data_IF_759671110341
#
_entry.id   IF_759671110341
#
_cell.length_a   1.000
_cell.length_b   1.000
_cell.length_c   1.000
_cell.angle_alpha   90.00
_cell.angle_beta   90.00
_cell.angle_gamma   90.00
#
_symmetry.space_group_name_H-M   'P 1'
#
loop_
_entity.id
_entity.type
_entity.pdbx_description
1 polymer ?
2 non-polymer ?
3 non-polymer ?
4 non-polymer ?
5 non-polymer ?
6 non-polymer ?
7 water ?
#
# COMPACT_ATOMS: atom_id res chain seq x y z
N UNK A 14 -12.40 20.95 -6.18
CA UNK A 14 -11.97 19.58 -6.45
C UNK A 14 -10.58 19.32 -5.86
N UNK A 15 -10.25 18.04 -5.74
CA UNK A 15 -9.01 17.62 -5.11
C UNK A 15 -7.80 18.26 -5.78
N UNK A 16 -6.84 18.71 -4.96
CA UNK A 16 -5.59 19.29 -5.43
C UNK A 16 -4.49 18.27 -5.15
N UNK A 17 -3.85 17.70 -6.18
CA UNK A 17 -2.81 16.69 -5.94
C UNK A 17 -1.64 17.27 -5.16
N UNK A 18 -1.20 16.59 -4.11
CA UNK A 18 0.04 16.99 -3.42
C UNK A 18 1.23 16.95 -4.37
N UNK A 19 2.32 17.62 -4.02
CA UNK A 19 3.54 17.51 -4.83
C UNK A 19 4.08 16.09 -4.84
N UNK A 20 4.81 15.76 -5.90
CA UNK A 20 5.37 14.42 -6.07
C UNK A 20 6.52 14.16 -5.12
N UNK A 21 6.56 12.95 -4.58
CA UNK A 21 7.69 12.48 -3.78
C UNK A 21 8.87 12.15 -4.67
N UNK A 22 10.07 12.00 -4.10
CA UNK A 22 11.25 11.69 -4.91
C UNK A 22 11.15 10.33 -5.58
N UNK A 23 11.65 10.25 -6.80
CA UNK A 23 11.79 9.00 -7.54
C UNK A 23 13.27 8.79 -7.85
N UNK A 24 13.78 7.62 -7.52
CA UNK A 24 15.17 7.28 -7.79
C UNK A 24 15.27 6.19 -8.84
N UNK A 25 16.28 6.30 -9.71
CA UNK A 25 16.53 5.33 -10.77
C UNK A 25 17.97 4.84 -10.62
N UNK A 26 18.22 3.95 -9.67
CA UNK A 26 19.60 3.53 -9.42
C UNK A 26 20.23 2.85 -10.62
N UNK A 27 21.52 3.14 -10.82
CA UNK A 27 22.33 2.36 -11.72
C UNK A 27 22.50 0.95 -11.19
N UNK A 28 23.02 0.06 -12.04
CA UNK A 28 23.28 -1.30 -11.59
C UNK A 28 24.23 -1.31 -10.40
N UNK A 29 25.20 -0.39 -10.40
CA UNK A 29 26.12 -0.29 -9.26
C UNK A 29 25.37 0.11 -8.00
N UNK A 30 24.58 1.19 -8.08
CA UNK A 30 23.81 1.64 -6.92
C UNK A 30 22.81 0.59 -6.47
N UNK A 31 22.31 -0.22 -7.39
CA UNK A 31 21.27 -1.20 -7.10
C UNK A 31 21.78 -2.44 -6.38
N UNK A 32 23.07 -2.49 -6.03
CA UNK A 32 23.65 -3.72 -5.51
C UNK A 32 23.05 -4.08 -4.14
N UNK A 33 23.02 -3.13 -3.21
CA UNK A 33 22.58 -3.41 -1.85
C UNK A 33 21.45 -2.47 -1.46
N UNK A 34 20.28 -2.99 -1.11
CA UNK A 34 19.16 -2.10 -0.74
C UNK A 34 19.42 -1.24 0.49
N UNK A 35 19.97 -1.81 1.56
CA UNK A 35 20.15 -1.02 2.78
C UNK A 35 21.20 0.06 2.57
N UNK A 36 22.25 -0.24 1.79
CA UNK A 36 23.23 0.79 1.46
C UNK A 36 22.59 1.89 0.63
N UNK A 37 21.74 1.51 -0.34
CA UNK A 37 21.11 2.52 -1.18
C UNK A 37 20.15 3.37 -0.38
N UNK A 38 19.32 2.73 0.46
CA UNK A 38 18.37 3.49 1.26
C UNK A 38 19.09 4.40 2.24
N UNK A 39 20.22 3.93 2.76
CA UNK A 39 21.02 4.78 3.64
C UNK A 39 21.55 6.01 2.95
N UNK A 40 21.91 5.88 1.67
CA UNK A 40 22.46 7.01 0.92
C UNK A 40 21.38 8.01 0.52
N UNK A 41 20.17 7.54 0.19
CA UNK A 41 19.11 8.47 -0.21
C UNK A 41 18.40 9.08 0.99
N UNK A 42 18.68 8.59 2.19
CA UNK A 42 17.99 9.05 3.39
C UNK A 42 17.95 10.55 3.59
N UNK A 43 19.03 11.32 3.34
CA UNK A 43 18.94 12.76 3.59
C UNK A 43 17.81 13.43 2.86
N UNK A 44 17.48 12.98 1.65
CA UNK A 44 16.33 13.55 0.96
C UNK A 44 15.04 12.83 1.31
N UNK A 45 15.03 11.49 1.20
CA UNK A 45 13.76 10.78 1.32
C UNK A 45 13.16 10.89 2.71
N UNK A 46 13.98 10.99 3.76
CA UNK A 46 13.38 11.11 5.08
C UNK A 46 12.67 12.45 5.24
N UNK A 47 12.98 13.43 4.39
CA UNK A 47 12.28 14.71 4.40
C UNK A 47 10.95 14.67 3.66
N UNK A 48 10.66 13.59 2.92
CA UNK A 48 9.38 13.43 2.27
C UNK A 48 8.57 12.26 2.81
N UNK A 49 9.15 11.44 3.68
CA UNK A 49 8.44 10.30 4.27
C UNK A 49 8.41 9.06 3.39
N UNK A 50 8.09 9.24 2.10
CA UNK A 50 8.06 8.12 1.17
C UNK A 50 8.92 8.47 -0.03
N UNK A 51 9.43 7.43 -0.69
CA UNK A 51 10.06 7.63 -1.99
C UNK A 51 9.79 6.41 -2.86
N UNK A 52 9.98 6.60 -4.16
CA UNK A 52 9.77 5.54 -5.14
C UNK A 52 11.11 5.17 -5.75
N UNK A 53 11.34 3.88 -5.96
CA UNK A 53 12.59 3.40 -6.53
C UNK A 53 12.27 2.56 -7.76
N UNK A 54 12.81 2.97 -8.91
CA UNK A 54 12.64 2.23 -10.16
C UNK A 54 13.87 1.38 -10.40
N UNK A 55 13.76 0.05 -10.40
CA UNK A 55 14.92 -0.80 -10.63
C UNK A 55 15.43 -0.63 -12.05
N UNK A 56 16.65 -1.08 -12.33
CA UNK A 56 17.15 -1.04 -13.71
C UNK A 56 16.20 -1.77 -14.64
N UNK A 57 16.16 -1.33 -15.91
CA UNK A 57 15.13 -1.78 -16.83
C UNK A 57 15.13 -3.29 -17.02
N UNK A 58 16.30 -3.92 -16.96
CA UNK A 58 16.37 -5.36 -17.18
C UNK A 58 16.10 -6.18 -15.93
N UNK A 59 15.84 -5.54 -14.79
CA UNK A 59 15.54 -6.26 -13.55
C UNK A 59 14.04 -6.54 -13.54
N UNK A 60 13.66 -7.76 -13.89
CA UNK A 60 12.25 -8.15 -14.03
C UNK A 60 12.03 -9.51 -13.39
N UNK A 61 11.72 -9.54 -12.10
CA UNK A 61 11.48 -10.83 -11.44
C UNK A 61 10.24 -11.49 -11.97
N UNK A 62 10.18 -12.81 -11.97
CA UNK A 62 8.94 -13.51 -12.35
C UNK A 62 7.92 -13.39 -11.24
N UNK A 63 6.68 -13.74 -11.57
CA UNK A 63 5.61 -13.81 -10.57
C UNK A 63 5.47 -15.25 -10.12
N UNK A 64 5.69 -15.50 -8.84
CA UNK A 64 5.90 -16.86 -8.34
C UNK A 64 4.81 -17.36 -7.40
N UNK A 65 3.68 -16.67 -7.28
CA UNK A 65 2.59 -17.19 -6.45
C UNK A 65 1.96 -18.42 -7.12
N UNK A 66 1.39 -19.28 -6.28
CA UNK A 66 0.64 -20.45 -6.76
C UNK A 66 -0.73 -19.96 -7.22
N UNK A 67 -0.84 -19.66 -8.52
CA UNK A 67 -2.02 -18.97 -9.04
C UNK A 67 -3.23 -19.89 -9.06
N UNK A 68 -3.03 -21.18 -9.36
CA UNK A 68 -4.15 -22.10 -9.48
C UNK A 68 -4.96 -22.16 -8.19
N UNK A 69 -4.28 -22.21 -7.04
CA UNK A 69 -4.93 -22.40 -5.75
C UNK A 69 -5.16 -21.11 -4.98
N UNK A 70 -4.80 -19.96 -5.55
CA UNK A 70 -4.88 -18.67 -4.86
C UNK A 70 -6.35 -18.29 -4.72
N UNK A 71 -6.89 -18.45 -3.51
CA UNK A 71 -8.28 -18.12 -3.22
C UNK A 71 -8.33 -17.29 -1.95
N UNK A 72 -9.27 -16.34 -1.91
CA UNK A 72 -9.31 -15.45 -0.75
C UNK A 72 -10.69 -14.82 -0.64
N UNK A 73 -11.01 -14.38 0.57
CA UNK A 73 -12.22 -13.62 0.81
C UNK A 73 -11.83 -12.19 1.16
N UNK A 74 -11.93 -11.25 0.21
CA UNK A 74 -11.46 -9.89 0.47
C UNK A 74 -12.38 -9.18 1.45
N UNK A 75 -11.88 -8.11 2.03
CA UNK A 75 -12.72 -7.40 2.96
C UNK A 75 -13.43 -6.26 2.24
N UNK A 76 -14.62 -5.96 2.72
CA UNK A 76 -15.50 -5.01 2.06
C UNK A 76 -15.22 -3.62 2.61
N UNK A 77 -15.12 -2.63 1.72
CA UNK A 77 -14.83 -1.26 2.11
C UNK A 77 -15.92 -0.32 1.60
N UNK A 78 -16.62 0.32 2.51
CA UNK A 78 -17.57 1.37 2.14
C UNK A 78 -16.83 2.71 2.22
N UNK A 79 -16.68 3.36 1.07
CA UNK A 79 -15.80 4.53 0.99
C UNK A 79 -16.21 5.63 1.96
N UNK A 80 -17.51 5.82 2.18
CA UNK A 80 -18.00 6.95 2.95
C UNK A 80 -18.45 6.57 4.36
N UNK A 81 -17.94 5.46 4.92
CA UNK A 81 -18.47 4.97 6.19
C UNK A 81 -18.31 5.99 7.31
N UNK A 82 -17.22 6.78 7.29
CA UNK A 82 -17.01 7.75 8.36
C UNK A 82 -17.94 8.95 8.21
N UNK A 83 -18.02 9.51 6.99
CA UNK A 83 -18.93 10.62 6.75
C UNK A 83 -20.37 10.26 7.12
N UNK A 84 -20.75 8.98 6.94
CA UNK A 84 -22.11 8.54 7.18
C UNK A 84 -22.45 8.37 8.66
N UNK A 85 -21.49 8.54 9.57
CA UNK A 85 -21.77 8.40 11.00
C UNK A 85 -22.79 9.43 11.47
N UNK A 91 -29.51 3.48 9.84
CA UNK A 91 -29.87 2.72 8.66
C UNK A 91 -30.49 1.37 9.03
N UNK A 92 -31.52 0.98 8.31
CA UNK A 92 -32.25 -0.24 8.62
C UNK A 92 -31.37 -1.47 8.45
N UNK A 93 -31.20 -2.22 9.53
CA UNK A 93 -30.46 -3.48 9.53
C UNK A 93 -28.99 -3.27 9.17
N UNK A 94 -28.37 -2.30 9.83
CA UNK A 94 -26.94 -2.09 9.61
C UNK A 94 -26.15 -3.27 10.17
N UNK A 95 -24.94 -3.44 9.64
CA UNK A 95 -24.12 -4.61 9.95
C UNK A 95 -24.19 -5.71 8.91
N UNK A 96 -25.17 -5.64 8.00
CA UNK A 96 -25.37 -6.63 6.95
C UNK A 96 -25.39 -5.97 5.58
N UNK A 97 -24.43 -5.06 5.35
CA UNK A 97 -24.46 -4.23 4.15
C UNK A 97 -24.06 -4.96 2.88
N UNK A 98 -23.48 -6.17 2.99
CA UNK A 98 -22.89 -6.78 1.81
C UNK A 98 -22.84 -8.29 1.95
N UNK A 99 -23.38 -8.99 0.95
CA UNK A 99 -23.24 -10.44 0.87
C UNK A 99 -21.76 -10.82 0.69
N UNK A 100 -21.34 -11.88 1.38
CA UNK A 100 -19.92 -12.25 1.43
C UNK A 100 -19.56 -13.03 0.17
N UNK A 101 -18.34 -12.78 -0.35
CA UNK A 101 -17.91 -13.34 -1.63
C UNK A 101 -16.48 -13.81 -1.55
N UNK A 102 -16.23 -15.06 -1.97
CA UNK A 102 -14.88 -15.59 -2.11
C UNK A 102 -14.48 -15.57 -3.59
N UNK A 103 -13.23 -15.24 -3.85
CA UNK A 103 -12.72 -15.13 -5.20
C UNK A 103 -11.46 -15.95 -5.40
N UNK A 104 -11.18 -16.26 -6.66
CA UNK A 104 -9.82 -16.55 -7.08
C UNK A 104 -9.16 -15.28 -7.60
N UNK A 105 -7.86 -15.37 -7.86
CA UNK A 105 -7.15 -14.26 -8.48
C UNK A 105 -7.82 -13.85 -9.79
N UNK A 106 -8.20 -14.84 -10.61
CA UNK A 106 -8.85 -14.56 -11.88
C UNK A 106 -10.22 -13.92 -11.67
N UNK A 107 -11.05 -14.50 -10.80
CA UNK A 107 -12.41 -14.00 -10.68
C UNK A 107 -12.43 -12.65 -9.97
N UNK A 108 -11.47 -12.38 -9.08
CA UNK A 108 -11.38 -11.04 -8.51
C UNK A 108 -11.02 -10.03 -9.58
N UNK A 109 -10.07 -10.37 -10.45
CA UNK A 109 -9.68 -9.47 -11.53
C UNK A 109 -10.81 -9.18 -12.49
N UNK A 110 -11.61 -10.21 -12.83
CA UNK A 110 -12.77 -9.99 -13.68
C UNK A 110 -13.76 -9.05 -13.00
N UNK A 111 -14.04 -9.28 -11.72
CA UNK A 111 -14.89 -8.36 -10.96
C UNK A 111 -14.30 -6.96 -10.94
N UNK A 112 -12.99 -6.84 -10.70
CA UNK A 112 -12.38 -5.53 -10.53
C UNK A 112 -12.43 -4.72 -11.83
N UNK A 113 -12.08 -5.36 -12.94
CA UNK A 113 -12.13 -4.67 -14.23
C UNK A 113 -13.56 -4.30 -14.60
N UNK A 114 -14.51 -5.21 -14.41
CA UNK A 114 -15.90 -4.89 -14.70
C UNK A 114 -16.37 -3.71 -13.86
N UNK A 115 -15.98 -3.67 -12.59
CA UNK A 115 -16.40 -2.55 -11.75
C UNK A 115 -15.88 -1.22 -12.30
N UNK A 116 -14.60 -1.17 -12.64
CA UNK A 116 -13.99 0.10 -13.01
C UNK A 116 -14.47 0.57 -14.37
N UNK A 117 -14.52 -0.34 -15.35
CA UNK A 117 -14.98 0.05 -16.67
C UNK A 117 -16.46 0.46 -16.65
N UNK A 118 -17.27 -0.21 -15.82
CA UNK A 118 -18.66 0.22 -15.65
C UNK A 118 -18.74 1.57 -14.95
N UNK A 119 -17.91 1.80 -13.92
CA UNK A 119 -17.99 3.05 -13.19
C UNK A 119 -17.65 4.24 -14.07
N UNK A 120 -16.58 4.13 -14.83
CA UNK A 120 -16.11 5.27 -15.62
C UNK A 120 -16.59 5.24 -17.08
N UNK A 121 -17.23 4.16 -17.51
CA UNK A 121 -17.74 4.03 -18.88
C UNK A 121 -16.62 4.14 -19.91
N UNK A 122 -15.49 3.51 -19.61
CA UNK A 122 -14.38 3.46 -20.56
C UNK A 122 -13.48 2.29 -20.20
N UNK A 123 -12.61 1.85 -21.12
CA UNK A 123 -11.67 0.77 -20.80
C UNK A 123 -10.80 1.16 -19.61
N UNK A 124 -10.45 0.16 -18.79
CA UNK A 124 -9.84 0.45 -17.49
C UNK A 124 -8.52 1.20 -17.68
N UNK A 125 -7.74 0.87 -18.71
CA UNK A 125 -6.44 1.51 -18.84
C UNK A 125 -6.53 2.90 -19.45
N UNK A 126 -7.71 3.32 -19.91
CA UNK A 126 -7.91 4.66 -20.43
C UNK A 126 -8.34 5.66 -19.38
N UNK A 127 -8.60 5.23 -18.14
CA UNK A 127 -9.04 6.17 -17.12
C UNK A 127 -7.82 6.89 -16.57
N UNK A 128 -7.76 8.22 -16.63
CA UNK A 128 -6.57 8.92 -16.14
C UNK A 128 -6.42 8.74 -14.63
N UNK A 129 -5.17 8.59 -14.20
CA UNK A 129 -4.92 8.40 -12.76
C UNK A 129 -5.43 9.59 -11.96
N UNK A 130 -5.39 10.79 -12.53
CA UNK A 130 -5.86 11.97 -11.81
C UNK A 130 -7.37 11.94 -11.63
N UNK A 131 -8.10 11.32 -12.56
CA UNK A 131 -9.55 11.24 -12.44
C UNK A 131 -9.95 10.24 -11.37
N UNK A 132 -9.29 9.07 -11.31
CA UNK A 132 -9.58 8.12 -10.24
C UNK A 132 -9.31 8.77 -8.89
N UNK A 133 -8.21 9.52 -8.79
CA UNK A 133 -7.85 10.19 -7.54
C UNK A 133 -8.92 11.22 -7.15
N UNK A 134 -9.35 12.05 -8.09
CA UNK A 134 -10.38 13.04 -7.77
C UNK A 134 -11.68 12.37 -7.34
N UNK A 135 -12.07 11.31 -8.06
CA UNK A 135 -13.32 10.61 -7.75
C UNK A 135 -13.24 9.88 -6.40
N UNK A 136 -12.09 9.27 -6.10
CA UNK A 136 -11.93 8.59 -4.81
C UNK A 136 -12.22 9.54 -3.66
N UNK A 137 -11.58 10.71 -3.67
CA UNK A 137 -11.76 11.62 -2.54
C UNK A 137 -13.14 12.26 -2.52
N UNK A 138 -13.74 12.46 -3.70
CA UNK A 138 -15.14 12.91 -3.72
C UNK A 138 -16.04 11.87 -3.05
N UNK A 139 -15.83 10.59 -3.37
CA UNK A 139 -16.69 9.54 -2.85
C UNK A 139 -16.54 9.35 -1.35
N UNK A 140 -15.33 9.55 -0.84
CA UNK A 140 -15.07 9.35 0.58
C UNK A 140 -15.88 10.33 1.42
N UNK A 141 -16.11 11.53 0.92
CA UNK A 141 -16.87 12.55 1.63
C UNK A 141 -18.32 12.65 1.19
N UNK A 142 -18.76 11.79 0.27
CA UNK A 142 -20.09 11.89 -0.31
C UNK A 142 -21.10 11.12 0.52
N UNK A 143 -22.16 11.81 0.96
CA UNK A 143 -23.27 11.14 1.62
C UNK A 143 -24.36 10.76 0.64
N UNK A 144 -24.36 11.34 -0.56
CA UNK A 144 -25.42 11.11 -1.53
C UNK A 144 -25.27 9.79 -2.29
N UNK A 145 -24.09 9.20 -2.34
CA UNK A 145 -23.91 7.92 -3.01
C UNK A 145 -22.95 7.04 -2.22
N UNK A 146 -23.33 5.77 -2.05
CA UNK A 146 -22.56 4.80 -1.29
C UNK A 146 -21.88 3.86 -2.28
N UNK A 147 -20.57 4.00 -2.44
CA UNK A 147 -19.77 3.10 -3.28
C UNK A 147 -19.07 2.12 -2.37
N UNK A 148 -19.17 0.83 -2.71
CA UNK A 148 -18.61 -0.25 -1.91
C UNK A 148 -17.66 -1.06 -2.79
N UNK A 149 -16.44 -1.27 -2.32
CA UNK A 149 -15.45 -2.04 -3.06
C UNK A 149 -14.90 -3.11 -2.12
N UNK A 150 -13.97 -3.90 -2.64
CA UNK A 150 -13.39 -5.02 -1.90
C UNK A 150 -11.89 -5.01 -2.07
N UNK A 151 -11.17 -5.43 -1.03
CA UNK A 151 -9.72 -5.37 -1.00
C UNK A 151 -9.20 -6.70 -0.48
N UNK A 152 -8.42 -7.41 -1.29
CA UNK A 152 -7.73 -8.59 -0.82
C UNK A 152 -6.46 -8.22 -0.05
N UNK A 153 -6.64 -7.70 1.16
CA UNK A 153 -5.57 -7.03 1.88
C UNK A 153 -4.98 -7.94 2.96
N UNK A 154 -3.66 -7.82 3.15
CA UNK A 154 -2.99 -8.46 4.28
C UNK A 154 -3.12 -9.98 4.19
N UNK A 155 -2.81 -10.53 3.02
CA UNK A 155 -2.77 -11.97 2.81
C UNK A 155 -1.36 -12.45 3.06
N UNK A 156 -1.19 -13.46 3.93
CA UNK A 156 0.15 -13.89 4.28
C UNK A 156 0.83 -14.56 3.09
N UNK A 157 2.11 -14.22 2.87
CA UNK A 157 2.88 -14.92 1.85
C UNK A 157 3.10 -16.38 2.19
N UNK A 158 2.81 -16.79 3.43
CA UNK A 158 2.86 -18.21 3.76
C UNK A 158 1.71 -19.00 3.14
N UNK A 159 0.61 -18.33 2.78
CA UNK A 159 -0.58 -19.03 2.32
C UNK A 159 -0.37 -19.66 0.95
N UNK A 160 -0.07 -18.83 -0.06
CA UNK A 160 0.13 -19.34 -1.42
C UNK A 160 1.51 -19.00 -1.97
N UNK A 161 2.42 -18.59 -1.11
CA UNK A 161 3.76 -18.21 -1.54
C UNK A 161 3.89 -16.71 -1.72
N UNK A 162 5.13 -16.27 -1.71
CA UNK A 162 5.45 -14.89 -2.07
C UNK A 162 5.32 -14.71 -3.57
N UNK A 163 5.12 -13.45 -3.99
CA UNK A 163 5.18 -13.13 -5.41
C UNK A 163 6.57 -13.22 -5.98
N UNK A 164 7.60 -13.12 -5.13
CA UNK A 164 8.98 -13.35 -5.52
C UNK A 164 9.32 -14.83 -5.43
N UNK A 165 10.21 -15.32 -6.30
CA UNK A 165 10.72 -16.68 -6.13
C UNK A 165 11.50 -16.80 -4.83
N UNK A 166 11.34 -17.95 -4.17
CA UNK A 166 12.01 -18.23 -2.90
C UNK A 166 12.60 -19.63 -2.98
N UNK A 167 13.86 -19.76 -2.59
CA UNK A 167 14.58 -21.04 -2.68
C UNK A 167 14.29 -21.89 -1.44
N UNK A 168 13.00 -22.21 -1.26
CA UNK A 168 12.56 -23.04 -0.14
C UNK A 168 12.07 -24.41 -0.58
N UNK A 169 12.16 -24.75 -1.86
CA UNK A 169 11.80 -26.07 -2.32
C UNK A 169 10.33 -26.36 -2.44
N UNK A 170 9.47 -25.34 -2.35
CA UNK A 170 8.04 -25.54 -2.52
C UNK A 170 7.58 -25.33 -3.96
N UNK A 171 8.36 -24.62 -4.77
CA UNK A 171 7.98 -24.31 -6.14
C UNK A 171 9.23 -24.26 -7.00
N UNK A 172 9.07 -24.65 -8.26
CA UNK A 172 10.22 -24.71 -9.16
C UNK A 172 10.75 -23.30 -9.45
N UNK A 173 12.07 -23.18 -9.44
CA UNK A 173 12.75 -21.95 -9.83
C UNK A 173 13.58 -22.27 -11.06
N UNK A 174 13.35 -21.53 -12.15
CA UNK A 174 14.15 -21.69 -13.35
C UNK A 174 15.53 -21.06 -13.14
N UNK A 175 16.54 -21.52 -13.87
CA UNK A 175 17.89 -20.95 -13.66
C UNK A 175 17.95 -19.43 -13.81
N UNK A 176 17.23 -18.88 -14.79
CA UNK A 176 17.26 -17.43 -14.98
C UNK A 176 16.48 -16.68 -13.92
N UNK A 177 15.72 -17.38 -13.08
CA UNK A 177 14.99 -16.76 -11.99
C UNK A 177 15.74 -16.83 -10.67
N UNK A 178 16.82 -17.59 -10.60
CA UNK A 178 17.50 -17.77 -9.32
C UNK A 178 18.09 -16.46 -8.81
N UNK A 179 18.54 -15.59 -9.71
CA UNK A 179 19.09 -14.31 -9.27
C UNK A 179 18.04 -13.50 -8.51
N UNK A 180 16.77 -13.66 -8.86
CA UNK A 180 15.72 -12.95 -8.15
C UNK A 180 15.42 -13.60 -6.81
N UNK A 181 15.55 -14.93 -6.71
CA UNK A 181 15.40 -15.58 -5.42
C UNK A 181 16.50 -15.16 -4.45
N UNK A 182 17.66 -14.78 -4.96
CA UNK A 182 18.81 -14.42 -4.14
C UNK A 182 19.00 -12.92 -3.97
N UNK A 183 18.23 -12.12 -4.71
CA UNK A 183 18.41 -10.67 -4.70
C UNK A 183 18.09 -10.06 -3.34
N UNK A 184 18.90 -9.07 -2.95
CA UNK A 184 18.59 -8.30 -1.76
C UNK A 184 17.34 -7.47 -1.85
N UNK A 185 16.81 -7.26 -3.06
CA UNK A 185 15.56 -6.53 -3.27
C UNK A 185 14.34 -7.44 -3.25
N UNK A 186 14.54 -8.75 -3.27
CA UNK A 186 13.49 -9.70 -2.96
C UNK A 186 13.04 -9.47 -1.52
N UNK A 187 11.75 -9.17 -1.31
CA UNK A 187 11.29 -8.78 0.03
C UNK A 187 11.43 -9.89 1.06
N UNK A 188 11.57 -11.14 0.63
CA UNK A 188 11.83 -12.22 1.57
C UNK A 188 13.26 -12.19 2.10
N UNK A 189 14.14 -11.40 1.49
CA UNK A 189 15.55 -11.33 1.87
C UNK A 189 15.89 -10.03 2.60
N UNK A 190 14.89 -9.26 3.01
CA UNK A 190 15.11 -8.04 3.78
C UNK A 190 15.33 -8.39 5.26
N UNK A 191 16.20 -7.67 5.96
CA UNK A 191 16.40 -7.93 7.39
C UNK A 191 15.16 -7.49 8.19
N UNK A 192 14.72 -8.35 9.10
CA UNK A 192 13.49 -8.09 9.85
C UNK A 192 13.67 -8.22 11.35
N UNK A 193 14.85 -8.62 11.83
CA UNK A 193 15.06 -8.87 13.26
C UNK A 193 15.53 -7.59 13.95
N UNK A 194 14.71 -7.07 14.85
CA UNK A 194 15.09 -5.89 15.62
C UNK A 194 16.04 -6.26 16.76
N UNK A 195 17.05 -5.43 16.96
CA UNK A 195 18.00 -5.67 18.05
C UNK A 195 17.36 -5.35 19.40
N UNK A 196 17.58 -6.22 20.38
CA UNK A 196 17.03 -6.00 21.72
C UNK A 196 17.71 -6.95 22.69
N UNK A 197 17.67 -6.56 23.97
CA UNK A 197 18.07 -7.49 25.02
C UNK A 197 17.18 -8.71 25.02
N UNK A 198 15.86 -8.50 24.88
CA UNK A 198 14.92 -9.61 24.87
C UNK A 198 15.22 -10.61 23.76
N UNK A 199 15.74 -10.15 22.63
CA UNK A 199 16.09 -11.07 21.54
C UNK A 199 17.15 -12.05 21.98
N UNK A 200 17.98 -11.70 22.97
CA UNK A 200 19.00 -12.60 23.46
C UNK A 200 18.51 -13.47 24.62
N UNK A 201 17.42 -13.08 25.27
CA UNK A 201 16.86 -13.87 26.36
C UNK A 201 15.85 -14.89 25.85
N UNK A 202 14.97 -14.47 24.95
CA UNK A 202 13.96 -15.36 24.37
C UNK A 202 14.51 -16.07 23.14
N UNK A 209 9.04 -12.97 10.84
CA UNK A 209 8.21 -12.07 10.03
C UNK A 209 8.41 -12.32 8.55
N UNK A 210 7.31 -12.27 7.79
CA UNK A 210 7.31 -12.56 6.36
C UNK A 210 6.55 -11.46 5.62
N UNK A 211 6.67 -11.37 4.30
CA UNK A 211 5.92 -10.34 3.57
C UNK A 211 4.43 -10.64 3.54
N UNK A 212 3.65 -9.60 3.30
CA UNK A 212 2.20 -9.69 3.18
C UNK A 212 1.77 -9.21 1.81
N UNK A 213 0.66 -9.76 1.31
CA UNK A 213 0.21 -9.55 -0.07
C UNK A 213 -1.07 -8.73 -0.10
N UNK A 214 -1.23 -7.93 -1.15
CA UNK A 214 -2.38 -7.03 -1.29
C UNK A 214 -2.90 -7.11 -2.71
N UNK A 215 -4.12 -7.65 -2.89
CA UNK A 215 -4.76 -7.74 -4.19
C UNK A 215 -5.78 -6.61 -4.28
N UNK A 216 -5.50 -5.62 -5.12
CA UNK A 216 -6.30 -4.40 -5.15
C UNK A 216 -7.28 -4.34 -6.30
N UNK A 217 -8.28 -3.47 -6.13
CA UNK A 217 -9.16 -3.05 -7.21
C UNK A 217 -9.32 -1.53 -7.13
N UNK A 218 -9.93 -0.96 -8.15
CA UNK A 218 -10.18 0.48 -8.16
C UNK A 218 -10.88 0.91 -6.86
N UNK A 219 -10.31 1.91 -6.20
CA UNK A 219 -10.81 2.58 -4.99
C UNK A 219 -10.51 1.80 -3.71
N UNK A 220 -10.01 0.57 -3.77
CA UNK A 220 -9.63 -0.09 -2.51
C UNK A 220 -8.46 0.69 -1.90
N UNK A 221 -8.40 0.72 -0.57
CA UNK A 221 -7.57 1.76 0.03
C UNK A 221 -7.00 1.33 1.36
N UNK A 222 -5.99 2.08 1.80
CA UNK A 222 -5.40 1.91 3.12
C UNK A 222 -5.34 3.27 3.79
N UNK A 223 -5.78 3.36 5.05
CA UNK A 223 -5.84 4.67 5.66
C UNK A 223 -4.54 5.01 6.38
N UNK A 224 -4.47 6.25 6.87
CA UNK A 224 -3.23 6.80 7.41
C UNK A 224 -2.71 5.99 8.59
N UNK A 225 -1.44 5.62 8.54
CA UNK A 225 -0.86 4.86 9.64
C UNK A 225 0.65 4.97 9.60
N UNK A 226 1.28 4.59 10.71
CA UNK A 226 2.70 4.31 10.76
C UNK A 226 2.86 2.84 11.13
N UNK A 227 4.09 2.34 11.02
CA UNK A 227 4.33 0.93 11.29
C UNK A 227 4.61 0.68 12.76
N UNK A 228 4.36 -0.56 13.18
CA UNK A 228 4.76 -0.95 14.53
C UNK A 228 6.25 -0.72 14.72
N UNK A 229 6.62 -0.24 15.92
CA UNK A 229 8.00 0.08 16.27
C UNK A 229 8.56 1.20 15.40
N UNK A 230 7.70 1.97 14.72
CA UNK A 230 8.15 3.01 13.79
C UNK A 230 9.06 2.44 12.70
N UNK A 231 8.76 1.22 12.27
CA UNK A 231 9.63 0.51 11.32
C UNK A 231 9.63 1.17 9.94
N UNK A 232 10.75 1.02 9.23
CA UNK A 232 10.74 1.17 7.78
C UNK A 232 9.79 0.14 7.18
N UNK A 233 9.25 0.45 5.99
CA UNK A 233 8.63 -0.60 5.19
C UNK A 233 9.05 -0.44 3.74
N UNK A 234 8.99 -1.55 3.01
CA UNK A 234 9.24 -1.52 1.58
C UNK A 234 8.10 -2.27 0.91
N UNK A 235 7.73 -1.81 -0.28
CA UNK A 235 6.51 -2.23 -0.95
C UNK A 235 6.82 -2.39 -2.43
N UNK A 236 6.46 -3.54 -3.02
CA UNK A 236 6.72 -3.81 -4.43
C UNK A 236 5.41 -4.14 -5.14
N UNK A 237 5.18 -3.47 -6.26
CA UNK A 237 3.99 -3.74 -7.07
C UNK A 237 4.37 -4.74 -8.15
N UNK A 238 3.92 -5.98 -7.98
CA UNK A 238 4.28 -7.06 -8.90
C UNK A 238 3.71 -6.84 -10.29
N UNK A 239 2.43 -6.47 -10.37
CA UNK A 239 1.78 -6.26 -11.65
C UNK A 239 0.48 -5.49 -11.42
N UNK A 240 -0.09 -5.02 -12.51
CA UNK A 240 -1.39 -4.37 -12.49
C UNK A 240 -1.33 -2.86 -12.59
N UNK A 241 -2.49 -2.25 -12.33
CA UNK A 241 -2.64 -0.81 -12.39
C UNK A 241 -2.00 -0.15 -11.17
N UNK A 242 -1.70 1.15 -11.24
CA UNK A 242 -0.87 1.77 -10.19
C UNK A 242 -1.54 1.78 -8.82
N UNK A 243 -0.69 1.92 -7.82
CA UNK A 243 -1.09 2.16 -6.44
C UNK A 243 -0.73 3.59 -6.12
N UNK A 244 -1.72 4.40 -5.76
CA UNK A 244 -1.49 5.82 -5.47
C UNK A 244 -1.20 6.00 -3.99
N UNK A 245 -0.10 6.70 -3.67
CA UNK A 245 0.38 6.87 -2.30
C UNK A 245 0.37 8.32 -1.86
N UNK A 246 0.14 8.53 -0.56
CA UNK A 246 0.40 9.81 0.11
C UNK A 246 1.31 9.55 1.29
N UNK A 247 2.30 10.42 1.49
CA UNK A 247 3.23 10.25 2.59
C UNK A 247 3.49 11.57 3.28
N UNK A 248 3.78 11.47 4.58
CA UNK A 248 4.08 12.60 5.44
C UNK A 248 5.42 12.33 6.10
N UNK A 249 6.39 13.26 6.05
CA UNK A 249 7.67 13.01 6.72
C UNK A 249 7.52 12.91 8.22
N UNK A 250 8.45 12.18 8.84
CA UNK A 250 8.38 11.92 10.28
C UNK A 250 8.44 13.20 11.09
N UNK A 251 9.09 14.25 10.59
CA UNK A 251 9.17 15.47 11.39
C UNK A 251 7.80 16.09 11.60
N UNK A 252 6.80 15.70 10.79
CA UNK A 252 5.45 16.24 10.91
C UNK A 252 4.47 15.24 11.52
N UNK A 253 4.96 14.14 12.10
CA UNK A 253 4.07 13.12 12.67
C UNK A 253 3.16 13.71 13.74
N UNK A 254 3.73 14.50 14.66
CA UNK A 254 2.90 15.03 15.73
C UNK A 254 1.90 16.03 15.20
N UNK A 255 2.27 16.77 14.14
CA UNK A 255 1.32 17.69 13.53
C UNK A 255 0.15 16.96 12.91
N UNK A 256 0.42 15.88 12.19
CA UNK A 256 -0.67 15.08 11.63
C UNK A 256 -1.56 14.54 12.74
N UNK A 257 -0.95 14.01 13.80
CA UNK A 257 -1.74 13.46 14.89
C UNK A 257 -2.61 14.52 15.56
N UNK A 258 -2.14 15.76 15.63
CA UNK A 258 -2.96 16.82 16.21
C UNK A 258 -4.14 17.17 15.30
N UNK A 259 -3.92 17.20 13.98
CA UNK A 259 -5.03 17.45 13.06
C UNK A 259 -6.05 16.33 13.16
N UNK A 260 -5.59 15.09 13.22
CA UNK A 260 -6.50 13.96 13.40
C UNK A 260 -7.36 14.14 14.64
N UNK A 261 -6.73 14.46 15.78
CA UNK A 261 -7.49 14.61 17.01
C UNK A 261 -8.51 15.74 16.91
N UNK A 262 -8.15 16.82 16.22
CA UNK A 262 -9.08 17.93 16.07
C UNK A 262 -10.27 17.54 15.21
N UNK A 263 -10.04 16.74 14.16
CA UNK A 263 -11.06 16.52 13.15
C UNK A 263 -11.63 15.12 13.13
N UNK A 264 -11.00 14.14 13.77
CA UNK A 264 -11.57 12.81 13.82
C UNK A 264 -12.88 12.81 14.61
N UNK A 265 -13.77 11.87 14.33
CA UNK A 265 -15.00 11.76 15.13
C UNK A 265 -14.69 11.69 16.62
N UNK A 266 -15.52 12.36 17.42
CA UNK A 266 -15.30 12.42 18.86
C UNK A 266 -15.27 11.01 19.46
N UNK A 267 -16.16 10.14 19.00
CA UNK A 267 -16.25 8.79 19.57
C UNK A 267 -14.95 8.02 19.41
N UNK A 268 -14.18 8.30 18.36
CA UNK A 268 -12.92 7.62 18.11
C UNK A 268 -11.72 8.41 18.60
N UNK A 269 -11.92 9.62 19.14
CA UNK A 269 -10.81 10.49 19.48
C UNK A 269 -9.92 9.85 20.55
N UNK A 270 -10.54 9.35 21.62
CA UNK A 270 -9.84 8.78 22.76
C UNK A 270 -9.26 7.40 22.51
N UNK A 271 -9.41 6.84 21.32
CA UNK A 271 -8.98 5.48 21.12
C UNK A 271 -7.45 5.38 21.00
N UNK A 272 -6.87 4.28 21.47
CA UNK A 272 -5.43 4.08 21.28
C UNK A 272 -5.09 4.07 19.80
N UNK A 273 -3.84 4.43 19.51
CA UNK A 273 -3.41 4.60 18.12
C UNK A 273 -3.58 3.32 17.30
N UNK A 274 -3.28 2.16 17.89
CA UNK A 274 -3.34 0.91 17.14
C UNK A 274 -4.76 0.60 16.70
N UNK A 275 -5.76 1.10 17.41
CA UNK A 275 -7.15 0.92 17.00
C UNK A 275 -7.64 2.08 16.13
N UNK A 276 -7.29 3.32 16.49
CA UNK A 276 -7.73 4.45 15.68
C UNK A 276 -7.23 4.32 14.25
N UNK A 277 -6.05 3.75 14.06
CA UNK A 277 -5.49 3.60 12.71
C UNK A 277 -6.31 2.69 11.82
N UNK A 278 -7.30 1.97 12.36
CA UNK A 278 -8.19 1.21 11.50
C UNK A 278 -9.16 2.10 10.74
N UNK A 279 -9.34 3.35 11.19
CA UNK A 279 -10.38 4.22 10.62
C UNK A 279 -9.87 5.65 10.42
N UNK A 280 -8.57 5.81 10.26
CA UNK A 280 -8.00 7.16 10.10
C UNK A 280 -7.92 7.55 8.63
N UNK A 281 -9.08 7.65 7.97
CA UNK A 281 -9.11 8.14 6.60
C UNK A 281 -9.26 9.66 6.63
N UNK A 282 -8.42 10.35 5.85
CA UNK A 282 -8.48 11.81 5.82
C UNK A 282 -7.94 12.33 4.50
N UNK A 283 -8.72 13.17 3.86
CA UNK A 283 -8.33 13.81 2.61
C UNK A 283 -7.01 14.55 2.76
N UNK A 284 -6.00 14.27 1.92
CA UNK A 284 -4.72 14.97 2.01
C UNK A 284 -4.81 16.48 1.98
N UNK A 285 -5.80 17.05 1.30
CA UNK A 285 -5.91 18.51 1.27
C UNK A 285 -6.28 19.08 2.63
N UNK A 286 -7.04 18.32 3.42
CA UNK A 286 -7.35 18.77 4.77
C UNK A 286 -6.06 18.88 5.59
N UNK A 287 -5.19 17.87 5.48
CA UNK A 287 -3.92 17.92 6.19
C UNK A 287 -3.07 19.07 5.67
N UNK A 288 -3.07 19.29 4.35
CA UNK A 288 -2.25 20.34 3.78
C UNK A 288 -2.74 21.72 4.19
N UNK A 289 -4.06 21.90 4.32
CA UNK A 289 -4.58 23.18 4.74
C UNK A 289 -4.20 23.49 6.18
N UNK A 290 -4.04 22.47 7.01
CA UNK A 290 -3.58 22.63 8.38
C UNK A 290 -2.06 22.61 8.49
N UNK A 291 -1.35 22.74 7.37
CA UNK A 291 0.09 22.91 7.37
C UNK A 291 0.92 21.64 7.40
N UNK A 292 0.31 20.48 7.23
CA UNK A 292 1.06 19.23 7.21
C UNK A 292 1.63 19.02 5.81
N UNK A 293 2.94 18.80 5.66
CA UNK A 293 3.49 18.48 4.34
C UNK A 293 3.07 17.08 3.91
N UNK A 294 2.55 16.98 2.69
CA UNK A 294 2.12 15.71 2.11
C UNK A 294 2.71 15.60 0.71
N UNK A 295 3.25 14.42 0.40
CA UNK A 295 3.76 14.10 -0.92
C UNK A 295 3.00 12.90 -1.48
N UNK A 296 2.91 12.82 -2.80
CA UNK A 296 2.14 11.75 -3.45
C UNK A 296 3.04 11.02 -4.44
N UNK A 297 2.60 9.83 -4.83
CA UNK A 297 3.19 9.18 -6.02
C UNK A 297 2.22 8.16 -6.57
N UNK A 298 2.35 7.87 -7.87
CA UNK A 298 1.74 6.68 -8.45
C UNK A 298 2.81 5.62 -8.60
N UNK A 299 2.70 4.55 -7.81
CA UNK A 299 3.59 3.40 -7.90
C UNK A 299 3.10 2.50 -9.02
N UNK A 300 3.91 2.33 -10.05
CA UNK A 300 3.53 1.50 -11.19
C UNK A 300 4.15 0.12 -11.06
N UNK A 301 3.65 -0.80 -11.88
CA UNK A 301 4.13 -2.17 -11.83
C UNK A 301 5.64 -2.21 -11.98
N UNK A 302 6.28 -2.98 -11.12
CA UNK A 302 7.72 -3.13 -11.14
C UNK A 302 8.48 -2.09 -10.33
N UNK A 303 7.80 -1.18 -9.63
CA UNK A 303 8.44 -0.14 -8.84
C UNK A 303 8.29 -0.40 -7.34
N UNK A 304 9.28 0.03 -6.58
CA UNK A 304 9.28 -0.05 -5.12
C UNK A 304 8.85 1.27 -4.52
N UNK A 305 8.18 1.20 -3.37
CA UNK A 305 7.99 2.36 -2.50
C UNK A 305 8.59 2.05 -1.14
N UNK A 306 9.42 2.96 -0.62
CA UNK A 306 9.97 2.83 0.73
C UNK A 306 9.32 3.88 1.61
N UNK A 307 8.91 3.46 2.81
CA UNK A 307 8.43 4.38 3.83
C UNK A 307 9.44 4.44 4.96
N UNK A 308 9.73 5.64 5.41
CA UNK A 308 10.75 5.85 6.42
C UNK A 308 10.16 5.79 7.83
N UNK A 309 11.00 5.66 8.86
CA UNK A 309 10.46 5.48 10.22
C UNK A 309 9.54 6.61 10.62
N UNK A 310 8.36 6.24 11.14
CA UNK A 310 7.35 7.18 11.63
C UNK A 310 6.86 8.12 10.53
N UNK A 311 6.94 7.69 9.27
CA UNK A 311 6.36 8.43 8.16
C UNK A 311 4.93 7.95 7.94
N UNK A 312 3.94 8.78 8.28
CA UNK A 312 2.55 8.41 8.03
C UNK A 312 2.29 8.24 6.53
N UNK A 313 1.51 7.22 6.18
CA UNK A 313 1.19 7.04 4.77
C UNK A 313 -0.20 6.44 4.62
N UNK A 314 -0.77 6.68 3.44
CA UNK A 314 -2.10 6.20 3.08
C UNK A 314 -2.17 6.14 1.57
N UNK A 315 -3.23 5.51 1.05
CA UNK A 315 -3.32 5.45 -0.40
C UNK A 315 -4.50 4.65 -0.88
N UNK A 316 -4.56 4.46 -2.20
CA UNK A 316 -5.62 3.66 -2.79
C UNK A 316 -5.13 3.10 -4.12
N UNK A 317 -5.83 2.08 -4.61
CA UNK A 317 -5.46 1.45 -5.86
C UNK A 317 -6.27 1.98 -7.03
N UNK A 318 -5.59 2.13 -8.18
CA UNK A 318 -6.20 2.62 -9.41
C UNK A 318 -7.00 1.55 -10.13
N UNK A 319 -6.73 0.29 -9.84
CA UNK A 319 -7.38 -0.82 -10.52
C UNK A 319 -6.81 -2.13 -10.01
N UNK A 320 -7.10 -3.19 -10.75
CA UNK A 320 -6.65 -4.53 -10.38
C UNK A 320 -5.14 -4.60 -10.33
N UNK A 321 -4.59 -4.97 -9.16
CA UNK A 321 -3.13 -5.03 -9.05
C UNK A 321 -2.76 -5.99 -7.91
N UNK A 322 -1.46 -6.18 -7.75
CA UNK A 322 -0.93 -7.18 -6.83
C UNK A 322 0.35 -6.62 -6.21
N UNK A 323 0.34 -6.37 -4.91
CA UNK A 323 1.47 -5.79 -4.21
C UNK A 323 1.95 -6.70 -3.09
N UNK A 324 3.22 -6.53 -2.72
CA UNK A 324 3.84 -7.26 -1.63
C UNK A 324 4.61 -6.26 -0.77
N UNK A 325 4.52 -6.41 0.56
CA UNK A 325 5.09 -5.43 1.47
C UNK A 325 5.67 -6.10 2.70
N UNK A 326 6.73 -5.51 3.26
CA UNK A 326 7.30 -6.03 4.50
C UNK A 326 7.94 -4.87 5.27
N UNK A 327 7.89 -4.98 6.60
CA UNK A 327 8.64 -4.06 7.45
C UNK A 327 10.06 -4.59 7.62
N UNK A 328 11.04 -3.69 7.57
CA UNK A 328 12.42 -4.12 7.68
C UNK A 328 13.14 -3.20 8.65
N UNK A 329 14.31 -3.65 9.12
CA UNK A 329 15.08 -2.88 10.09
C UNK A 329 16.49 -2.68 9.56
N UNK A 330 17.12 -1.61 10.02
CA UNK A 330 18.42 -1.19 9.52
C UNK A 330 19.48 -1.32 10.60
X LIG B 1 -0.53 -2.43 7.49
X LIG B 1 -3.06 -3.17 6.32
X LIG B 1 -4.67 -2.39 4.58
X LIG B 1 -6.93 -3.16 4.54
X LIG B 1 -5.43 -3.95 6.26
X LIG B 1 -5.22 -4.81 7.47
X LIG B 1 0.30 0.12 1.69
X LIG B 1 -2.72 -1.64 1.01
X LIG B 1 -1.52 -1.33 0.79
X LIG B 1 -0.97 -1.38 -0.34
X LIG B 1 -0.67 -0.87 1.92
X LIG B 1 -0.76 -1.40 3.22
X LIG B 1 0.10 -0.90 4.23
X LIG B 1 0.03 -1.45 5.59
X LIG B 1 1.15 -1.34 6.37
X LIG B 1 0.79 -1.94 7.55
X LIG B 1 -0.99 -2.11 6.26
X LIG B 1 -2.16 -2.33 5.65
X LIG B 1 -4.42 -3.17 5.71
X LIG B 1 -5.92 -2.38 3.98
X LIG B 1 -8.52 -3.18 3.83
X LIG B 1 -6.69 -3.92 5.64
X LIG B 1 1.04 0.05 4.02
X LIG B 1 1.10 0.53 2.76
X LIG C 1 -4.78 0.56 8.64
X LIG C 1 -4.04 1.36 9.27
X LIG C 1 -5.54 -0.29 9.18
X LIG C 1 -4.80 0.58 7.12
X LIG C 1 -3.80 0.89 6.49
X LIG C 1 -6.08 0.19 6.40
X LIG C 1 -7.35 0.60 7.12
X LIG C 1 -8.29 -0.55 7.47
X LIG C 1 -8.01 -1.33 8.42
X LIG C 1 -9.34 -0.73 6.80
X LIG D 1 2.23 0.58 5.88
X LIG E 1 1.36 -23.14 -9.45
X LIG E 1 0.21 -23.13 -8.61
X LIG E 1 1.21 -22.05 -10.51
X LIG E 1 -0.08 -22.17 -11.12
X LIG F 1 -12.33 12.94 4.70
X LIG F 1 -11.35 13.95 5.00
X LIG F 1 -12.54 12.05 5.93
X LIG F 1 -13.68 11.20 5.75
X LIG G 1 3.48 2.76 19.87
X LIG G 1 3.84 2.59 21.23
X LIG G 1 4.73 2.85 19.01
X LIG G 1 5.75 2.08 19.61
X LIG G 1 4.44 2.27 17.63
X LIG G 1 4.54 0.86 17.70
X LIG H 1 -12.64 1.47 5.33
X LIG H 1 -13.12 0.15 5.42
X LIG H 1 -13.43 2.20 4.26
X LIG H 1 -14.08 3.31 4.82
X LIG H 1 -12.48 2.68 3.17
X LIG H 1 -13.19 2.76 1.96
#
# INVERSE_FOLDING_TARGET
HNMAGVGPGGYAAEFVPPPECPVFEPSWEEFTDPLSFIGRIRPLAEKTGICKIRPPKDWQPPFACEVKSFRFTPRVQRLNELEAMTRVRPREAFGFEQAVREYTLQSFGEMADNFKSDYFNMPVHMVPTELVEKEFWRLVSSIEEDVIVEYGADISSKDFGSGFPVKDGRRKILPEEEEYALSGWNLNNMPVLEQSVLAHINVDISGMKVPWLYVGMCFSSFCWHIEDHWSYSINYLHWGEPKTWYGVPSHAAEQLEEVMRELAPELFESQPDLLHQLVTIMNPNVLMEHGVPVYRTNQCAGEFVVTFPRAYHSGFNQGYNFAEAVNFCT
6EP C10 C13 C15 C17 C20 C21 C24 O01 C02 O03 C04 C05 C06 N07 N08 C09 C11 O12 C14 C16 CL1 C19 N22 C23
AKG C1 O1 O2 C2 O5 C3 C4 C5 O3 O4
MN MN
EDO C1 O1 C2 O2
EDO C1 O1 C2 O2
GOL C1 O1 C2 O2 C3 O3
GOL C1 O1 C2 O2 C3 O3
#
